data_IF_726315240450
#
_entry.id   IF_726315240450
#
_cell.length_a   1.000
_cell.length_b   1.000
_cell.length_c   1.000
_cell.angle_alpha   90.00
_cell.angle_beta   90.00
_cell.angle_gamma   90.00
#
_symmetry.space_group_name_H-M   'P 1'
#
loop_
_entity.id
_entity.type
_entity.pdbx_description
1 polymer ?
#
# COMPACT_ATOMS: atom_id res chain seq x y z
N UNK A 1 -7.95 18.18 -10.41
CA UNK A 1 -7.43 16.68 -10.16
C UNK A 1 -6.52 16.81 -8.91
N UNK A 2 -6.15 18.43 -8.07
CA UNK A 2 -4.92 17.76 -7.02
C UNK A 2 -5.77 17.81 -5.67
N UNK A 3 -7.33 17.42 -5.64
CA UNK A 3 -8.15 17.18 -4.38
C UNK A 3 -8.20 16.05 -4.34
N UNK A 4 -8.18 14.51 -5.46
CA UNK A 4 -7.82 13.56 -4.78
C UNK A 4 -6.98 12.95 -4.34
N UNK A 5 -5.87 13.22 -3.87
CA UNK A 5 -4.65 12.64 -2.95
C UNK A 5 -4.82 13.26 -1.38
N UNK A 6 -6.51 13.05 -1.34
CA UNK A 6 -7.09 13.29 0.12
C UNK A 6 -6.68 11.61 0.34
N UNK A 7 -5.58 11.02 0.68
CA UNK A 7 -5.13 9.50 1.07
C UNK A 7 -5.68 10.12 2.32
N UNK A 8 -6.89 9.02 2.96
CA UNK A 8 -7.28 8.75 4.14
C UNK A 8 -6.26 8.44 5.39
N UNK A 9 -5.26 8.89 5.18
CA UNK A 9 -3.72 9.12 5.96
C UNK A 9 -3.78 9.76 6.55
N UNK A 10 -4.87 11.05 6.82
CA UNK A 10 -4.97 11.81 8.20
C UNK A 10 -6.07 11.17 9.45
N UNK A 11 -6.71 10.10 8.78
CA UNK A 11 -7.57 9.37 10.02
C UNK A 11 -6.95 8.27 10.54
N UNK A 12 -5.56 7.68 9.97
CA UNK A 12 -5.04 6.96 10.86
C UNK A 12 -3.30 7.26 11.13
N UNK A 13 -2.79 8.66 10.49
CA UNK A 13 -1.64 9.05 10.88
C UNK A 13 -1.93 10.39 11.29
N UNK A 14 -2.02 10.24 13.02
CA UNK A 14 -2.94 11.37 13.79
C UNK A 14 -1.73 13.08 13.67
N UNK A 15 -0.40 12.11 14.31
CA UNK A 15 0.63 13.24 14.09
C UNK A 15 0.68 13.85 13.22
N UNK A 16 0.58 15.45 12.47
CA UNK A 16 0.73 16.12 11.58
C UNK A 16 2.14 15.87 10.79
N UNK A 17 3.24 15.94 11.73
CA UNK A 17 4.55 16.61 11.57
C UNK A 17 5.19 15.01 10.73
N UNK A 18 4.17 13.94 10.92
CA UNK A 18 4.84 12.48 10.85
C UNK A 18 4.02 12.02 9.28
N UNK A 19 2.39 12.71 9.36
CA UNK A 19 1.89 12.66 8.22
C UNK A 19 2.43 13.41 7.03
N UNK A 20 3.10 14.87 6.89
CA UNK A 20 3.88 15.31 6.45
C UNK A 20 5.01 14.86 5.94
N UNK A 21 5.95 14.00 7.08
CA UNK A 21 6.82 12.91 6.66
C UNK A 21 6.95 11.98 5.98
N UNK A 22 5.30 11.68 5.78
CA UNK A 22 5.39 10.34 5.39
C UNK A 22 4.80 10.38 3.91
N UNK A 23 3.93 11.32 3.93
CA UNK A 23 3.38 12.47 2.30
C UNK A 23 4.56 12.87 1.85
N UNK A 24 5.69 13.43 1.95
CA UNK A 24 6.66 13.55 1.22
C UNK A 24 7.60 12.16 0.69
N UNK A 25 8.02 11.12 1.52
CA UNK A 25 8.40 10.07 1.17
C UNK A 25 7.68 9.55 -0.01
N UNK A 26 5.65 9.30 -0.25
CA UNK A 26 5.20 9.15 -0.66
C UNK A 26 5.76 9.88 -2.41
N UNK A 27 5.17 11.13 -1.76
CA UNK A 27 5.81 12.38 -3.48
C UNK A 27 7.31 11.76 -3.89
N UNK A 28 8.06 11.56 -3.29
CA UNK A 28 9.36 11.30 -4.18
C UNK A 28 9.54 9.91 -4.19
N UNK A 29 8.65 8.70 -3.93
CA UNK A 29 8.93 7.16 -4.30
C UNK A 29 7.24 7.31 -5.33
N UNK A 30 7.08 8.29 -6.01
CA UNK A 30 5.52 7.74 -6.61
C UNK A 30 5.90 7.36 -8.03
N UNK A 31 6.92 7.43 -8.76
CA UNK A 31 7.26 6.92 -9.86
C UNK A 31 7.78 5.22 -9.64
N UNK A 32 8.23 4.90 -8.70
CA UNK A 32 8.03 3.28 -7.91
C UNK A 32 6.65 2.91 -7.91
N UNK A 33 6.11 3.72 -7.03
CA UNK A 33 4.88 3.23 -6.64
C UNK A 33 3.46 3.10 -7.40
N UNK A 34 3.80 4.01 -8.47
CA UNK A 34 2.88 3.93 -10.17
C UNK A 34 3.27 2.72 -10.22
N UNK A 35 4.66 2.46 -10.87
CA UNK A 35 4.73 1.54 -11.89
C UNK A 35 4.91 -0.22 -10.78
N UNK A 36 4.82 -0.11 -9.52
CA UNK A 36 4.25 -1.24 -8.90
C UNK A 36 3.18 -1.49 -8.71
N UNK A 37 2.30 -0.64 -8.51
CA UNK A 37 0.38 -0.85 -9.14
C UNK A 37 -0.01 -0.94 -10.43
N UNK A 38 0.77 -0.24 -11.35
CA UNK A 38 0.43 -0.80 -13.07
C UNK A 38 0.92 -2.18 -13.01
N UNK A 39 2.11 -2.54 -13.07
CA UNK A 39 2.48 -3.97 -12.83
C UNK A 39 1.03 -4.93 -11.94
N UNK A 40 0.67 -5.05 -11.38
CA UNK A 40 0.15 -5.70 -10.20
C UNK A 40 -1.19 -4.91 -10.84
N UNK A 41 -1.54 -4.47 -11.20
CA UNK A 41 -3.10 -3.93 -11.53
C UNK A 41 -3.62 -4.96 -12.90
N UNK A 42 -2.18 -4.86 -14.09
CA UNK A 42 -2.02 -5.14 -15.49
C UNK A 42 -1.86 -7.03 -15.47
N UNK A 43 -1.83 -7.26 -14.10
CA UNK A 43 -1.73 -8.92 -14.21
C UNK A 43 -2.78 -8.82 -13.63
N UNK A 44 -3.85 -8.35 -12.94
CA UNK A 44 -5.74 -8.81 -12.04
C UNK A 44 -6.46 -8.08 -12.69
N UNK A 45 -7.06 -7.00 -12.11
CA UNK A 45 -8.82 -6.59 -12.57
C UNK A 45 -8.20 -5.00 -13.06
N UNK A 46 -7.42 -4.85 -14.14
CA UNK A 46 -7.02 -3.51 -14.52
C UNK A 46 -8.59 -2.68 -14.73
N UNK A 47 -8.35 -1.44 -14.18
CA UNK A 47 -7.23 -0.53 -13.61
C UNK A 47 -7.30 -0.51 -12.14
N UNK A 48 -7.56 -1.49 -11.52
CA UNK A 48 -7.75 -1.74 -10.07
C UNK A 48 -7.01 -3.23 -9.52
N UNK A 49 -6.65 -3.36 -8.58
CA UNK A 49 -6.36 -4.41 -7.85
C UNK A 49 -7.54 -5.10 -7.04
N UNK A 50 -7.63 -6.55 -7.09
CA UNK A 50 -8.51 -6.92 -6.62
C UNK A 50 -8.05 -7.80 -5.03
N UNK A 51 -8.81 -8.12 -3.87
CA UNK A 51 -8.11 -8.92 -2.68
C UNK A 51 -6.78 -9.95 -3.11
N UNK A 52 -7.46 -10.44 -4.15
CA UNK A 52 -6.64 -11.61 -4.30
C UNK A 52 -5.24 -11.19 -4.70
N UNK A 53 -5.17 -10.46 -5.91
CA UNK A 53 -4.26 -9.63 -6.45
C UNK A 53 -3.18 -9.19 -5.76
N UNK A 54 -3.69 -8.24 -4.28
CA UNK A 54 -2.95 -7.85 -3.20
C UNK A 54 -2.49 -8.78 -2.37
N UNK A 55 -2.65 -10.38 -2.29
CA UNK A 55 -2.54 -10.99 -1.02
C UNK A 55 -1.65 -11.58 -2.69
N UNK A 56 -1.43 -11.71 -3.88
CA UNK A 56 -0.30 -12.43 -4.46
C UNK A 56 1.14 -11.60 -4.93
N UNK A 57 0.87 -10.18 -5.07
CA UNK A 57 1.59 -8.98 -4.46
C UNK A 57 2.10 -9.35 -3.61
N UNK A 58 1.47 -9.31 -2.56
CA UNK A 58 1.96 -9.24 -1.31
C UNK A 58 3.17 -10.65 -1.29
N UNK A 59 2.85 -12.13 -1.54
CA UNK A 59 3.67 -12.64 -0.90
C UNK A 59 4.80 -12.68 -2.32
N UNK A 60 4.40 -12.07 -3.63
CA UNK A 60 5.43 -11.93 -4.72
C UNK A 60 6.49 -10.66 -4.12
N UNK A 61 6.11 -9.81 -3.59
CA UNK A 61 7.03 -8.43 -2.91
C UNK A 61 7.49 -9.29 -1.71
N UNK A 62 7.62 -10.20 -1.06
CA UNK A 62 8.16 -11.05 0.51
C UNK A 62 7.59 -10.36 1.20
N UNK A 63 6.53 -9.49 1.65
CA UNK A 63 5.44 -9.21 2.34
C UNK A 63 5.38 -9.56 3.27
N UNK A 64 4.91 -11.11 2.95
CA UNK A 64 4.22 -12.10 4.12
C UNK A 64 5.20 -12.67 4.51
N UNK A 65 5.60 -12.91 5.78
CA UNK A 65 6.52 -13.74 6.55
C UNK A 65 6.39 -14.62 7.29
N UNK A 66 4.79 -14.89 7.53
CA UNK A 66 4.07 -16.05 8.24
C UNK A 66 4.38 -15.49 9.41
N UNK A 67 5.34 -14.87 10.37
CA UNK A 67 5.55 -14.88 11.43
C UNK A 67 5.06 -12.82 12.15
N UNK A 68 5.11 -11.93 11.16
CA UNK A 68 4.48 -10.81 11.63
C UNK A 68 3.45 -10.56 10.78
N UNK A 69 3.46 -10.76 9.41
CA UNK A 69 2.93 -10.70 8.20
C UNK A 69 2.02 -11.80 7.68
N UNK A 70 1.04 -12.34 8.32
CA UNK A 70 0.05 -13.32 7.42
C UNK A 70 -0.94 -12.73 6.41
N UNK A 71 -1.33 -14.18 5.53
CA UNK A 71 -2.84 -13.38 4.46
C UNK A 71 -3.80 -13.04 5.24
N UNK A 72 -4.20 -13.70 6.37
CA UNK A 72 -5.14 -12.25 6.97
C UNK A 72 -5.12 -10.71 7.31
N UNK A 73 -3.55 -10.66 7.94
CA UNK A 73 -3.06 -9.32 8.06
C UNK A 73 -3.58 -8.45 6.54
N UNK A 74 -3.02 -8.73 5.47
CA UNK A 74 -2.72 -8.62 4.31
C UNK A 74 -4.55 -7.85 4.01
N UNK A 75 -5.39 -9.14 4.26
CA UNK A 75 -6.49 -8.81 3.46
C UNK A 75 -7.22 -8.00 4.76
N UNK A 76 -7.22 -7.68 6.26
CA UNK A 76 -7.70 -6.46 7.24
C UNK A 76 -6.98 -4.95 6.48
N UNK A 77 -5.72 -4.79 6.29
CA UNK A 77 -4.96 -3.80 5.75
C UNK A 77 -5.77 -3.70 4.38
N UNK A 78 -5.73 -4.45 3.61
CA UNK A 78 -6.91 -4.01 2.04
C UNK A 78 -8.11 -3.69 2.61
N UNK A 79 -9.05 -4.26 3.61
CA UNK A 79 -10.07 -3.89 3.61
C UNK A 79 -10.14 -2.23 4.55
N UNK A 80 -9.39 -2.10 5.17
CA UNK A 80 -8.78 -0.93 5.79
C UNK A 80 -8.83 0.22 4.92
N UNK A 81 -7.98 -0.14 3.97
CA UNK A 81 -8.09 0.66 2.84
C UNK A 81 -8.91 1.14 2.06
N UNK A 82 -9.58 0.23 2.07
CA UNK A 82 -10.83 -0.12 0.67
C UNK A 82 -12.46 1.08 1.40
N UNK A 83 -12.36 1.75 2.11
CA UNK A 83 -13.75 1.90 2.82
C UNK A 83 -14.17 3.23 2.11
N UNK A 84 -13.10 4.24 1.43
CA UNK A 84 -13.32 5.15 0.99
C UNK A 84 -14.64 5.85 0.35
N UNK A 85 -15.47 4.60 -0.12
CA UNK A 85 -16.20 5.31 -1.22
C UNK A 85 -17.90 4.13 -1.11
N UNK A 86 -18.31 4.17 0.51
CA UNK A 86 -19.60 4.35 0.89
C UNK A 86 -20.95 4.64 0.63
N UNK A 87 -20.69 5.74 -0.52
CA UNK A 87 -21.93 6.66 -0.63
C UNK A 87 -22.36 6.34 -2.33
N UNK A 88 -22.11 5.34 -3.22
CA UNK A 88 -22.59 5.21 -4.19
C UNK A 88 -22.25 3.57 -4.82
N UNK A 89 -23.97 2.88 -5.09
CA UNK A 89 -23.82 2.12 -5.88
C UNK A 89 -22.82 1.40 -6.99
N UNK A 90 -21.68 0.93 -6.08
CA UNK A 90 -20.89 -0.33 -6.78
C UNK A 90 -20.49 -1.43 -6.63
N UNK A 91 -21.67 -2.26 -6.39
CA UNK A 91 -22.30 -4.32 -6.17
C UNK A 91 -20.65 -4.92 -6.82
N UNK A 92 -19.67 -4.56 -7.03
CA UNK A 92 -18.51 -5.24 -7.61
C UNK A 92 -17.65 -4.78 -7.69
N UNK A 93 -17.37 -2.99 -7.70
CA UNK A 93 -16.14 -2.55 -7.82
C UNK A 93 -15.69 -2.04 -6.33
N UNK A 94 -16.91 -2.08 -5.57
CA UNK A 94 -16.48 -1.51 -4.04
C UNK A 94 -15.30 -2.66 -3.25
N UNK A 95 -14.54 -3.47 -3.87
CA UNK A 95 -13.89 -4.31 -3.16
C UNK A 95 -12.38 -4.40 -3.99
N UNK A 96 -11.96 -3.10 -4.58
CA UNK A 96 -11.00 -3.51 -5.69
C UNK A 96 -10.17 -2.37 -5.36
N UNK A 97 -8.57 -1.98 -5.36
CA UNK A 97 -7.69 -0.98 -4.76
C UNK A 97 -7.47 -0.26 -6.03
N UNK A 98 -7.87 1.27 -5.80
CA UNK A 98 -7.27 1.93 -6.94
C UNK A 98 -5.52 2.38 -6.44
N UNK A 99 -5.50 3.52 -7.22
CA UNK A 99 -3.60 3.47 -7.00
C UNK A 99 -3.90 4.14 -5.58
N UNK A 100 -4.33 5.10 -5.50
CA UNK A 100 -4.45 6.21 -3.97
C UNK A 100 -4.05 4.83 -2.81
N UNK A 101 -5.43 4.08 -2.59
CA UNK A 101 -5.99 2.70 -1.77
C UNK A 101 -5.02 1.78 -2.15
N UNK A 102 -4.38 1.45 -3.08
CA UNK A 102 -3.07 0.46 -2.98
C UNK A 102 -1.91 1.53 -2.40
N UNK A 103 -1.55 2.80 -2.29
CA UNK A 103 -0.52 3.30 -1.64
C UNK A 103 -0.78 3.41 -0.20
N UNK A 104 -2.24 3.50 0.12
CA UNK A 104 -2.49 3.78 1.56
C UNK A 104 -2.29 2.20 2.61
N UNK A 105 -2.74 1.19 1.32
CA UNK A 105 -2.44 -0.33 2.02
C UNK A 105 -1.35 -0.44 2.39
N UNK A 106 -0.08 -0.34 1.42
CA UNK A 106 1.61 -0.31 1.66
C UNK A 106 1.72 0.14 2.73
N UNK A 107 1.54 1.65 3.54
CA UNK A 107 1.86 2.79 4.51
C UNK A 107 0.62 2.01 5.43
N UNK A 108 -0.03 1.59 5.55
CA UNK A 108 -0.97 0.17 6.53
C UNK A 108 -0.65 -0.76 6.65
N UNK A 109 0.13 -1.48 6.10
CA UNK A 109 1.02 -2.46 6.26
C UNK A 109 2.12 -2.56 6.71
N UNK A 110 2.63 -1.52 6.40
CA UNK A 110 4.42 -0.72 6.81
C UNK A 110 4.13 -0.71 8.29
N UNK A 111 3.10 0.15 8.65
CA UNK A 111 2.66 0.20 10.03
C UNK A 111 2.53 -0.98 10.79
N UNK A 112 1.67 -1.87 10.30
CA UNK A 112 1.48 -2.67 11.40
C UNK A 112 2.10 -4.00 11.28
N UNK A 113 3.58 -4.41 10.50
CA UNK A 113 4.46 -4.85 9.98
C UNK A 113 5.43 -4.24 11.50
N UNK A 114 5.78 -3.26 10.44
CA UNK A 114 7.55 -2.85 11.79
C UNK A 114 7.12 -2.12 13.37
N UNK A 115 6.04 -1.66 13.37
CA UNK A 115 5.54 -0.74 14.40
C UNK A 115 4.76 -1.26 15.35
N UNK A 116 3.49 -2.32 15.08
CA UNK A 116 2.84 -2.56 15.59
C UNK A 116 3.30 -4.07 16.34
N UNK A 117 3.41 -4.80 15.08
CA UNK A 117 3.75 -5.96 15.26
C UNK A 117 5.62 -6.56 15.46
N UNK A 118 6.24 -6.00 14.98
CA UNK A 118 8.02 -5.98 15.06
C UNK A 118 8.52 -5.30 16.34
N UNK A 119 7.89 -3.59 16.43
CA UNK A 119 7.83 -2.56 17.41
C UNK A 119 9.20 -2.18 17.12
N UNK A 120 10.17 -2.10 15.88
CA UNK A 120 11.38 -1.78 15.76
C UNK A 120 11.20 -0.30 14.77
N UNK A 121 9.70 0.53 14.93
CA UNK A 121 9.55 1.90 14.24
C UNK A 121 8.86 2.60 15.17
N UNK A 122 9.19 3.85 15.31
CA UNK A 122 8.09 4.52 15.99
C UNK A 122 7.22 5.50 15.32
N UNK A 123 7.50 4.98 13.99
CA UNK A 123 6.20 6.18 13.22
C UNK A 123 6.27 5.18 11.85
N UNK A 124 5.16 6.05 11.13
CA UNK A 124 4.53 5.62 10.16
C UNK A 124 5.58 5.44 8.75
N UNK A 125 6.25 7.18 8.80
CA UNK A 125 7.43 7.88 8.25
C UNK A 125 8.51 6.55 8.33
N UNK A 126 9.06 6.00 9.30
CA UNK A 126 10.23 5.07 9.63
C UNK A 126 9.53 3.50 8.58
N UNK A 127 8.72 3.32 9.75
CA UNK A 127 8.06 2.07 8.74
C UNK A 127 7.89 2.33 7.25
N UNK A 128 6.90 3.05 6.50
CA UNK A 128 7.03 3.13 5.37
C UNK A 128 8.70 2.93 4.18
N UNK A 129 9.25 3.71 4.93
CA UNK A 129 10.68 4.03 4.56
C UNK A 129 10.80 2.50 4.35
N UNK A 130 11.16 1.70 5.45
CA UNK A 130 11.68 -0.02 5.92
C UNK A 130 10.66 -0.79 4.41
N UNK A 131 9.48 -0.66 4.42
CA UNK A 131 8.72 -1.43 3.60
C UNK A 131 9.06 -1.18 2.07
N UNK A 132 9.72 0.11 1.79
CA UNK A 132 10.08 0.14 0.59
C UNK A 132 11.32 0.30 0.49
N UNK A 133 12.44 0.22 1.01
CA UNK A 133 14.01 -0.09 1.14
C UNK A 133 13.99 -1.91 0.98
N UNK A 134 12.81 -2.69 1.86
CA UNK A 134 13.03 -4.13 2.39
C UNK A 134 12.08 -4.97 1.39
N UNK A 135 11.43 -4.09 0.89
CA UNK A 135 10.37 -5.09 -0.29
C UNK A 135 9.92 -4.64 -1.58
N UNK A 136 9.51 -3.05 -1.39
CA UNK A 136 8.82 -2.54 -2.47
C UNK A 136 10.02 -1.92 -3.31
N UNK A 137 11.11 -1.35 -3.27
CA UNK A 137 12.05 -1.09 -4.52
C UNK A 137 12.75 -2.58 -5.01
N UNK A 138 12.82 -3.62 -4.24
CA UNK A 138 13.31 -4.78 -4.68
C UNK A 138 12.64 -5.34 -5.71
N UNK A 139 10.67 -5.52 -5.41
CA UNK A 139 9.95 -5.99 -6.00
C UNK A 139 10.29 -5.32 -7.29
N UNK A 140 10.32 -3.79 -7.25
CA UNK A 140 10.20 -3.33 -8.87
C UNK A 140 11.24 -2.89 -9.68
N UNK A 141 12.35 -3.11 -9.02
CA UNK A 141 13.55 -3.39 -9.96
C UNK A 141 13.36 -5.02 -10.40
N UNK A 142 12.77 -5.12 -9.76
CA UNK A 142 12.87 -7.22 -10.42
C UNK A 142 11.50 -7.12 -11.66
N UNK A 143 10.42 -6.56 -11.16
CA UNK A 143 9.24 -7.16 -12.09
C UNK A 143 8.99 -6.13 -12.82
N UNK A 144 9.35 -4.61 -12.76
CA UNK A 144 8.81 -3.84 -13.45
C UNK A 144 9.59 -2.98 -14.39
N UNK A 145 10.28 -3.38 -14.51
CA UNK A 145 11.77 -3.27 -15.44
C UNK A 145 11.73 -3.25 -16.57
N UNK A 146 10.68 -4.26 -17.14
CA UNK A 146 10.47 -4.85 -18.16
C UNK A 146 10.42 -4.28 -19.68
N UNK A 147 10.27 -3.20 -19.65
CA UNK A 147 10.17 -2.00 -20.42
C UNK A 147 11.00 -0.85 -20.62
N UNK A 148 12.70 -1.00 -20.34
CA UNK A 148 14.20 -0.52 -20.50
C UNK A 148 14.68 -1.09 -21.73
#
# INVERSE_FOLDING_TARGET
DEDNWRINNRAFIKDPTEYYATRQLIENQMHVLKEVFLHTASHDAFPYITMFGTEEFATNAGLIDNKHVKKDAVNRNFIAANVSKQDHDLDAKGQMLCRYEFIEFLVRLAVFKYKETMKVTKTAHESFKRIMDEHIVPFHATHCQDWQ
#
